data_IF_724930814697
#
_entry.id   IF_724930814697
#
_cell.length_a   1.000
_cell.length_b   1.000
_cell.length_c   1.000
_cell.angle_alpha   90.00
_cell.angle_beta   90.00
_cell.angle_gamma   90.00
#
_symmetry.space_group_name_H-M   'P 1'
#
loop_
_entity.id
_entity.type
_entity.pdbx_description
1 polymer ?
#
# COMPACT_ATOMS: atom_id res chain seq x y z
N UNK A 1 4.75 -2.02 17.19
CA UNK A 1 5.42 -2.04 15.79
C UNK A 1 6.21 -3.86 15.21
N UNK A 2 5.38 -3.97 14.35
CA UNK A 2 5.22 -5.57 13.93
C UNK A 2 6.23 -5.77 12.82
N UNK A 3 7.47 -5.94 13.15
CA UNK A 3 8.60 -6.15 11.85
C UNK A 3 8.71 -7.14 10.82
N UNK A 4 7.81 -7.52 9.95
CA UNK A 4 8.53 -8.61 8.64
C UNK A 4 9.80 -8.56 7.82
N UNK A 5 10.49 -9.50 8.38
CA UNK A 5 11.55 -9.23 6.58
C UNK A 5 11.21 -9.09 5.61
N UNK A 6 11.93 -8.42 4.59
CA UNK A 6 11.21 -8.12 3.45
C UNK A 6 11.37 -9.43 2.57
N UNK A 7 12.30 -10.76 3.27
CA UNK A 7 12.28 -11.33 2.82
C UNK A 7 11.53 -12.88 2.93
N UNK A 8 11.02 -12.39 4.13
CA UNK A 8 9.90 -13.55 4.91
C UNK A 8 8.59 -13.14 3.63
N UNK A 9 8.53 -13.88 2.49
CA UNK A 9 7.24 -13.63 1.97
C UNK A 9 5.91 -14.26 2.15
N UNK A 10 5.81 -15.57 2.99
CA UNK A 10 4.83 -16.07 3.48
C UNK A 10 4.60 -15.22 4.39
N UNK A 11 5.21 -14.51 5.98
CA UNK A 11 4.56 -13.65 6.34
C UNK A 11 3.91 -12.22 6.03
N UNK A 12 4.21 -11.90 4.77
CA UNK A 12 4.01 -10.60 4.30
C UNK A 12 2.58 -10.93 3.64
N UNK A 13 2.39 -11.86 3.29
CA UNK A 13 1.11 -12.15 2.63
C UNK A 13 0.02 -12.48 3.25
N UNK A 14 0.42 -13.07 4.96
CA UNK A 14 -0.78 -12.76 5.83
C UNK A 14 -0.83 -11.64 6.12
N UNK A 15 -0.17 -10.77 5.84
CA UNK A 15 -0.65 -8.86 5.61
C UNK A 15 -0.93 -8.39 4.56
N UNK A 16 -1.48 -9.39 4.00
CA UNK A 16 -2.21 -9.00 2.44
C UNK A 16 -1.14 -8.20 1.70
N UNK A 17 0.20 -8.09 1.55
CA UNK A 17 1.22 -7.63 0.59
C UNK A 17 1.69 -8.67 0.20
N UNK A 18 1.28 -8.86 -1.70
CA UNK A 18 1.78 -9.84 -2.10
C UNK A 18 2.62 -8.83 -3.08
N UNK A 19 3.82 -9.01 -2.86
CA UNK A 19 4.72 -8.42 -3.55
C UNK A 19 6.50 -8.86 -2.91
N UNK A 20 7.36 -9.33 -4.63
CA UNK A 20 8.40 -9.38 -4.00
C UNK A 20 9.43 -8.75 -3.57
N UNK A 21 10.33 -8.93 -2.75
CA UNK A 21 11.84 -8.40 -1.99
C UNK A 21 11.82 -6.99 -3.17
N UNK A 22 12.64 -7.30 -4.55
CA UNK A 22 12.46 -6.58 -5.11
C UNK A 22 11.89 -5.29 -5.45
N UNK A 23 10.82 -5.48 -5.62
CA UNK A 23 9.50 -4.42 -5.93
C UNK A 23 9.65 -3.65 -4.51
N UNK A 24 10.42 -4.05 -3.01
CA UNK A 24 9.91 -3.19 -1.96
C UNK A 24 10.96 -2.68 -1.85
N UNK A 25 12.58 -3.03 -2.67
CA UNK A 25 13.71 -2.49 -2.58
C UNK A 25 13.50 -1.32 -3.69
N UNK A 26 12.56 -1.32 -4.91
CA UNK A 26 12.14 -0.31 -5.54
C UNK A 26 11.71 0.92 -5.37
N UNK A 27 10.29 0.41 -4.37
CA UNK A 27 8.92 1.42 -3.69
C UNK A 27 10.15 2.18 -2.83
N UNK A 28 10.88 1.57 -1.82
CA UNK A 28 12.21 1.99 -0.81
C UNK A 28 12.75 3.18 -1.64
N UNK A 29 13.47 2.61 -2.49
CA UNK A 29 14.47 3.36 -3.92
C UNK A 29 13.61 4.49 -4.34
N UNK A 30 12.37 4.58 -4.48
CA UNK A 30 11.64 5.13 -4.87
C UNK A 30 10.95 6.76 -3.99
N UNK A 31 11.16 6.65 -2.44
CA UNK A 31 10.81 6.92 -1.67
C UNK A 31 9.44 6.94 -1.51
N UNK A 32 8.78 5.73 -1.79
CA UNK A 32 7.38 5.60 -1.77
C UNK A 32 6.98 4.72 -0.56
N UNK A 33 5.54 5.48 0.14
CA UNK A 33 5.51 4.82 1.60
C UNK A 33 6.81 4.70 2.76
N UNK A 34 7.64 5.48 2.28
CA UNK A 34 9.27 5.85 3.27
C UNK A 34 8.72 6.43 4.61
N UNK A 35 7.89 8.02 4.20
CA UNK A 35 7.07 8.85 5.14
C UNK A 35 5.88 8.36 6.08
N UNK A 36 5.64 7.22 5.30
CA UNK A 36 4.52 6.42 6.06
C UNK A 36 4.81 5.78 6.59
N UNK A 37 6.37 5.50 7.25
CA UNK A 37 7.33 4.55 7.96
C UNK A 37 6.98 2.84 8.09
N UNK A 38 6.82 2.54 6.49
CA UNK A 38 6.70 1.33 5.48
C UNK A 38 7.61 0.83 5.95
N UNK A 39 9.13 1.25 6.17
CA UNK A 39 10.40 0.55 5.80
C UNK A 39 10.83 0.97 7.00
N UNK A 40 11.45 0.08 7.63
CA UNK A 40 12.48 -0.21 8.83
C UNK A 40 13.42 -0.67 8.78
N UNK A 41 14.93 0.09 8.25
CA UNK A 41 16.28 -0.07 8.48
C UNK A 41 16.82 -0.82 9.77
N UNK A 42 16.97 -1.77 10.62
CA UNK A 42 17.86 -2.04 11.10
C UNK A 42 19.48 -3.31 11.19
N UNK A 43 20.37 -2.01 11.73
CA UNK A 43 21.20 -2.85 11.26
C UNK A 43 21.58 -2.99 9.33
N UNK A 44 22.05 -3.83 9.28
CA UNK A 44 22.27 -4.96 7.75
C UNK A 44 21.06 -4.89 7.03
N UNK A 45 19.62 -5.02 7.65
CA UNK A 45 18.46 -6.01 7.39
C UNK A 45 17.11 -4.71 7.52
N UNK A 46 16.58 -4.70 6.24
CA UNK A 46 15.55 -4.40 5.83
C UNK A 46 14.17 -4.64 6.48
N UNK A 47 13.04 -4.29 6.99
CA UNK A 47 11.82 -4.96 7.18
C UNK A 47 10.98 -4.05 6.77
N UNK A 48 9.63 -4.23 6.83
CA UNK A 48 8.26 -3.78 7.09
C UNK A 48 7.56 -3.80 8.41
N UNK A 49 7.29 -2.72 8.86
CA UNK A 49 5.96 -2.44 9.26
C UNK A 49 4.77 -2.80 9.08
N UNK A 50 4.46 -3.52 9.73
CA UNK A 50 3.11 -4.37 9.15
C UNK A 50 1.79 -3.56 9.74
N UNK A 51 2.26 -2.65 11.05
CA UNK A 51 1.01 -1.44 11.49
C UNK A 51 1.26 -0.62 10.54
N UNK A 52 2.08 0.16 10.06
CA UNK A 52 1.90 1.08 8.88
C UNK A 52 1.07 0.66 7.56
N UNK A 53 1.82 -0.54 7.23
CA UNK A 53 1.21 -1.60 6.18
C UNK A 53 -0.25 -1.38 5.95
N UNK A 54 -0.80 -1.70 7.27
CA UNK A 54 -2.46 -1.69 7.38
C UNK A 54 -2.95 -0.57 7.22
N UNK A 55 -2.42 0.60 7.90
CA UNK A 55 -3.08 2.06 7.75
C UNK A 55 -3.08 2.58 6.42
N UNK A 56 -1.87 2.12 5.77
CA UNK A 56 -1.65 2.34 3.98
C UNK A 56 -2.38 1.85 3.05
N UNK A 57 -2.77 0.43 3.55
CA UNK A 57 -3.80 -0.04 2.45
C UNK A 57 -4.70 0.58 2.94
N UNK A 58 -5.18 1.00 4.21
CA UNK A 58 -7.09 1.04 4.42
C UNK A 58 -6.73 2.45 3.77
N UNK A 59 -6.09 3.54 3.65
CA UNK A 59 -5.93 4.98 3.24
C UNK A 59 -6.10 4.25 1.29
N UNK A 60 -5.50 3.59 1.36
CA UNK A 60 -5.88 3.34 -0.29
C UNK A 60 -7.22 2.76 -0.97
N UNK A 61 -7.52 1.71 -0.06
CA UNK A 61 -8.63 1.27 -0.19
C UNK A 61 -9.76 2.68 -0.06
N UNK A 62 -9.99 3.09 0.62
CA UNK A 62 -10.51 4.57 0.78
C UNK A 62 -10.82 5.66 -0.19
N UNK A 63 -9.68 5.70 -1.05
CA UNK A 63 -9.02 6.48 -1.72
C UNK A 63 -9.79 6.16 -2.97
N UNK A 64 -9.80 4.63 -3.83
CA UNK A 64 -10.09 3.89 -4.55
C UNK A 64 -11.53 3.94 -4.28
N UNK A 65 -12.48 3.98 -3.14
CA UNK A 65 -13.93 4.33 -3.04
C UNK A 65 -14.00 5.27 -3.45
N UNK A 66 -13.45 6.02 -3.30
CA UNK A 66 -13.98 7.98 -3.20
C UNK A 66 -13.80 8.00 -4.96
N UNK A 67 -12.60 7.49 -5.55
CA UNK A 67 -12.68 7.75 -6.80
C UNK A 67 -13.92 6.81 -7.34
N UNK A 68 -14.37 5.85 -6.65
CA UNK A 68 -15.12 4.82 -7.98
C UNK A 68 -16.37 5.93 -7.69
N UNK A 69 -16.91 6.22 -6.51
CA UNK A 69 -18.14 7.03 -6.59
C UNK A 69 -18.14 8.16 -7.72
N UNK A 70 -17.29 8.66 -7.57
CA UNK A 70 -16.83 9.96 -8.44
C UNK A 70 -17.20 9.84 -9.66
N UNK A 71 -16.52 8.70 -10.31
CA UNK A 71 -17.13 8.14 -11.41
C UNK A 71 -18.67 7.54 -12.16
N UNK A 72 -19.45 6.82 -10.89
CA UNK A 72 -20.10 6.69 -11.17
C UNK A 72 -21.22 8.41 -11.41
N UNK A 73 -21.27 9.10 -10.57
CA UNK A 73 -21.76 10.18 -9.88
C UNK A 73 -21.47 10.88 -11.67
N UNK A 74 -20.26 11.04 -11.87
CA UNK A 74 -20.18 12.00 -13.67
C UNK A 74 -19.93 11.10 -14.43
N UNK A 75 -20.99 10.25 -14.17
CA UNK A 75 -21.83 8.94 -15.30
C UNK A 75 -23.48 9.44 -15.39
N UNK A 76 -24.05 9.85 -14.14
CA UNK A 76 -25.07 9.76 -13.89
C UNK A 76 -25.53 11.08 -14.70
N UNK A 77 -24.67 12.31 -14.58
CA UNK A 77 -24.66 13.01 -15.49
C UNK A 77 -25.09 13.74 -17.11
N UNK A 78 -24.04 12.53 -17.70
CA UNK A 78 -24.15 12.35 -19.14
C UNK A 78 -25.66 11.22 -19.62
N UNK A 79 -26.28 11.03 -18.92
CA UNK A 79 -27.48 10.23 -19.09
C UNK A 79 -28.71 10.97 -19.05
N UNK A 80 -28.64 12.30 -18.65
CA UNK A 80 -30.13 13.22 -18.33
C UNK A 80 -29.82 14.44 -19.72
N UNK A 81 -28.81 14.46 -20.25
CA UNK A 81 -29.26 15.14 -21.62
C UNK A 81 -28.97 14.06 -22.93
N UNK A 82 -29.94 13.72 -23.37
CA UNK A 82 -30.54 13.06 -24.25
C UNK A 82 -31.71 13.36 -24.52
#
# INVERSE_FOLDING_TARGET
MNLVSIYDTERLREHGLHVTSGTLKVWRHQGRYVADGLFVKFAHRLYIDTDALQKILQREQKRMMEQGRKKVEGRSFKRVKN
#
